data_IF_655294848431
#
_entry.id   IF_655294848431
#
_cell.length_a   1.000
_cell.length_b   1.000
_cell.length_c   1.000
_cell.angle_alpha   90.00
_cell.angle_beta   90.00
_cell.angle_gamma   90.00
#
_symmetry.space_group_name_H-M   'P 1'
#
loop_
_entity.id
_entity.type
_entity.pdbx_description
1 polymer ?
#
# COMPACT_ATOMS: atom_id res chain seq x y z
N UNK A 1 1.40 -12.11 -16.00
CA UNK A 1 2.01 -10.36 -15.43
C UNK A 1 0.56 -10.10 -16.34
N UNK A 2 -0.03 -9.22 -15.45
CA UNK A 2 -1.44 -8.15 -15.98
C UNK A 2 -0.82 -7.17 -16.79
N UNK A 3 -0.78 -7.13 -18.47
CA UNK A 3 -0.82 -6.11 -18.95
C UNK A 3 -1.14 -4.45 -18.81
N UNK A 4 -2.07 -4.27 -17.97
CA UNK A 4 -2.54 -3.11 -17.37
C UNK A 4 -1.77 -2.86 -16.51
N UNK A 5 -0.93 -3.21 -15.69
CA UNK A 5 -0.01 -2.34 -14.74
C UNK A 5 0.94 -1.52 -15.38
N UNK A 6 1.47 -1.96 -16.18
CA UNK A 6 2.38 -0.96 -17.67
C UNK A 6 1.34 0.46 -17.92
N UNK A 7 0.17 0.63 -17.79
CA UNK A 7 -0.43 1.77 -18.30
C UNK A 7 -1.30 2.59 -16.98
N UNK A 8 -0.93 2.17 -15.78
CA UNK A 8 -1.38 2.94 -15.21
C UNK A 8 -1.30 4.28 -15.20
N UNK A 9 -1.70 4.68 -15.37
CA UNK A 9 -2.22 6.56 -15.12
C UNK A 9 -1.47 7.60 -14.06
N UNK A 10 -1.14 6.51 -13.00
CA UNK A 10 -0.56 7.49 -12.05
C UNK A 10 0.83 7.48 -11.92
N UNK A 11 1.67 8.50 -11.31
CA UNK A 11 3.16 8.08 -11.23
C UNK A 11 3.66 7.57 -10.19
N UNK A 12 2.87 7.69 -8.71
CA UNK A 12 2.86 6.87 -7.51
C UNK A 12 1.74 6.30 -7.27
N UNK A 13 2.58 5.07 -6.41
CA UNK A 13 1.60 4.43 -5.54
C UNK A 13 2.18 3.78 -3.76
N UNK A 14 1.07 4.14 -3.03
CA UNK A 14 1.97 3.64 -2.14
C UNK A 14 0.58 2.39 -1.28
N UNK A 15 1.34 1.35 -0.89
CA UNK A 15 0.41 0.29 -1.03
C UNK A 15 0.27 0.11 0.85
N UNK A 16 -0.37 0.06 1.80
CA UNK A 16 -0.50 -0.41 2.81
C UNK A 16 -0.66 -1.84 3.53
N UNK A 17 -0.44 -2.34 3.92
CA UNK A 17 -0.16 -4.00 4.39
C UNK A 17 0.17 -4.27 6.29
N UNK A 18 -1.30 -4.63 6.48
CA UNK A 18 -1.16 -5.29 7.82
C UNK A 18 0.01 -6.54 8.33
N UNK A 19 0.57 -6.56 9.18
CA UNK A 19 1.70 -7.34 10.00
C UNK A 19 0.95 -9.02 9.98
N UNK A 20 -0.26 -8.88 10.16
CA UNK A 20 -0.82 -10.04 10.68
C UNK A 20 -1.96 -10.31 9.81
N UNK A 21 -1.91 -9.90 8.34
CA UNK A 21 -3.24 -10.00 7.55
C UNK A 21 -2.38 -11.16 6.61
N UNK A 22 -3.55 -12.44 6.37
CA UNK A 22 -3.37 -13.44 5.56
C UNK A 22 -3.53 -12.84 4.38
N UNK A 23 -3.53 -11.80 3.81
CA UNK A 23 -3.37 -10.97 2.83
C UNK A 23 -2.12 -10.49 2.49
N UNK A 24 -1.54 -10.22 3.45
CA UNK A 24 -0.27 -9.14 3.83
C UNK A 24 0.69 -9.39 1.79
N UNK A 25 1.06 -10.52 1.70
CA UNK A 25 2.07 -11.19 0.92
C UNK A 25 1.53 -10.28 -0.64
N UNK A 26 0.14 -10.27 -0.30
CA UNK A 26 -0.48 -9.94 -1.73
C UNK A 26 0.25 -8.27 -2.15
N UNK A 27 0.14 -7.34 -1.22
CA UNK A 27 0.67 -5.89 -1.13
C UNK A 27 1.93 -5.75 -1.63
N UNK A 28 2.66 -6.75 -1.23
CA UNK A 28 4.09 -6.88 -1.73
C UNK A 28 4.14 -7.53 -3.42
N UNK A 29 3.48 -8.57 -3.43
CA UNK A 29 3.47 -9.15 -4.62
C UNK A 29 3.27 -7.95 -5.63
N UNK A 30 2.13 -7.13 -5.39
CA UNK A 30 1.79 -6.03 -6.18
C UNK A 30 2.76 -4.97 -6.63
N UNK A 31 3.91 -4.44 -5.60
CA UNK A 31 4.60 -4.07 -6.01
C UNK A 31 5.89 -4.68 -6.53
N UNK A 32 6.09 -6.21 -6.15
CA UNK A 32 7.04 -6.60 -7.47
C UNK A 32 6.40 -6.82 -9.09
N UNK A 33 5.42 -7.45 -8.91
CA UNK A 33 4.64 -7.08 -10.38
C UNK A 33 4.74 -5.59 -10.89
N UNK A 34 4.50 -4.93 -10.31
CA UNK A 34 4.64 -3.25 -10.66
C UNK A 34 5.80 -3.02 -11.20
N UNK A 35 6.91 -3.09 -10.67
CA UNK A 35 8.19 -2.85 -10.69
C UNK A 35 8.77 -3.91 -11.90
N UNK A 36 8.26 -5.21 -12.18
CA UNK A 36 8.26 -5.62 -13.37
C UNK A 36 7.69 -5.13 -14.67
N UNK A 37 6.77 -4.70 -14.61
CA UNK A 37 5.58 -4.48 -15.58
C UNK A 37 5.94 -3.55 -16.95
N UNK A 38 7.26 -2.74 -16.36
CA UNK A 38 7.50 -1.57 -17.12
C UNK A 38 6.87 -0.42 -16.59
N UNK A 39 5.99 -0.56 -15.85
CA UNK A 39 5.47 1.02 -15.41
C UNK A 39 6.55 1.96 -14.72
N UNK A 40 6.86 3.23 -15.08
CA UNK A 40 7.75 3.89 -14.72
C UNK A 40 7.35 5.21 -13.90
N UNK A 41 6.96 4.44 -12.93
CA UNK A 41 6.30 4.89 -11.63
C UNK A 41 6.97 4.63 -10.44
N UNK A 42 6.64 5.08 -9.39
CA UNK A 42 6.92 4.69 -8.09
C UNK A 42 6.23 4.16 -7.11
N UNK A 43 6.54 2.81 -6.53
CA UNK A 43 5.88 2.09 -5.70
C UNK A 43 6.32 1.95 -4.26
N UNK A 44 5.46 2.13 -3.09
CA UNK A 44 6.14 2.59 -1.84
C UNK A 44 4.95 1.43 -1.42
N UNK A 45 5.71 0.03 -0.02
CA UNK A 45 4.97 -0.96 0.58
C UNK A 45 5.06 -0.10 1.54
N UNK A 46 4.33 0.07 2.77
CA UNK A 46 4.11 0.26 4.27
C UNK A 46 3.59 -0.73 5.23
N UNK A 47 4.58 -1.35 5.90
CA UNK A 47 3.44 -2.51 6.87
C UNK A 47 3.21 -1.86 7.70
N UNK A 48 2.71 -2.31 8.75
CA UNK A 48 2.20 -2.04 10.27
C UNK A 48 1.90 -3.29 11.00
N UNK A 49 3.09 -3.60 11.10
CA UNK A 49 3.88 -4.75 11.97
C UNK A 49 2.32 -5.08 13.10
N UNK A 50 1.84 -6.38 13.69
CA UNK A 50 0.75 -6.71 14.83
C UNK A 50 -0.80 -6.26 14.23
N UNK A 51 -0.91 -5.45 13.52
CA UNK A 51 -2.13 -5.10 13.17
C UNK A 51 -3.46 -6.29 11.93
N UNK A 52 -3.84 -6.56 12.07
CA UNK A 52 -5.13 -6.98 11.26
C UNK A 52 -5.64 -6.91 9.93
N UNK A 53 -6.28 -7.39 9.70
CA UNK A 53 -6.73 -6.82 8.51
C UNK A 53 -7.54 -5.75 8.02
N UNK A 54 -7.59 -4.68 7.63
CA UNK A 54 -8.21 -3.47 7.50
C UNK A 54 -8.41 -3.07 9.02
N UNK A 55 -7.38 -2.78 9.84
CA UNK A 55 -7.50 -3.15 11.27
C UNK A 55 -7.96 -1.00 11.32
N UNK A 56 -7.47 -0.13 10.50
CA UNK A 56 -8.07 1.55 10.10
C UNK A 56 -9.52 1.73 10.64
N UNK A 57 -10.21 0.76 10.02
CA UNK A 57 -11.62 0.92 9.82
C UNK A 57 -12.38 0.28 11.31
N UNK A 58 -11.27 -1.06 11.71
CA UNK A 58 -11.75 -1.40 13.34
C UNK A 58 -11.55 -0.59 14.62
N UNK A 59 -10.31 0.16 14.03
CA UNK A 59 -9.87 1.06 15.26
C UNK A 59 -9.14 2.42 14.88
N UNK A 60 -10.05 2.73 14.31
CA UNK A 60 -9.54 3.84 13.55
C UNK A 60 -8.65 5.26 14.60
N UNK A 61 -8.86 5.21 15.63
CA UNK A 61 -8.66 6.23 16.48
C UNK A 61 -7.26 5.68 17.00
N UNK A 62 -6.91 4.54 16.82
CA UNK A 62 -5.32 3.91 17.18
C UNK A 62 -4.33 4.32 17.22
N UNK A 63 -2.97 4.61 17.42
CA UNK A 63 -1.94 5.55 17.14
C UNK A 63 -1.61 5.39 15.45
N UNK A 64 -1.57 3.86 15.25
CA UNK A 64 -1.40 3.53 13.93
C UNK A 64 -2.42 3.85 13.05
N UNK A 65 -3.68 3.74 12.89
CA UNK A 65 -4.36 3.75 12.03
C UNK A 65 -4.16 5.60 11.57
N UNK A 66 -4.18 6.50 12.86
CA UNK A 66 -3.74 7.64 12.88
C UNK A 66 -2.45 8.05 12.12
N UNK A 67 -1.41 7.05 12.06
CA UNK A 67 -0.19 7.25 11.44
C UNK A 67 -0.48 7.13 9.85
N UNK A 68 -0.84 5.55 10.03
CA UNK A 68 -2.05 5.33 8.57
C UNK A 68 -2.35 6.51 7.84
N UNK A 69 -3.35 7.30 7.89
CA UNK A 69 -4.34 7.99 7.43
C UNK A 69 -2.75 9.48 7.46
N UNK A 70 -2.43 9.89 8.47
CA UNK A 70 -1.21 10.68 8.23
C UNK A 70 -0.50 10.72 6.77
N UNK A 71 -0.16 9.34 6.40
CA UNK A 71 1.12 9.22 5.46
C UNK A 71 0.13 8.87 4.61
N UNK A 72 -1.06 8.80 3.99
CA UNK A 72 -2.10 8.67 3.30
C UNK A 72 -2.02 10.10 2.36
N UNK A 73 -2.50 11.33 3.63
CA UNK A 73 -2.57 12.74 3.77
C UNK A 73 -1.34 12.93 3.08
N UNK A 74 -0.34 13.23 3.37
CA UNK A 74 1.06 13.54 2.80
C UNK A 74 1.11 12.68 1.67
N UNK A 75 0.78 11.97 1.02
CA UNK A 75 0.97 11.01 -0.08
C UNK A 75 0.05 11.89 -1.30
N UNK A 76 -1.10 12.04 -0.58
CA UNK A 76 -2.18 12.73 -1.39
C UNK A 76 -1.74 14.60 -1.91
N UNK A 77 -1.22 15.02 -0.90
CA UNK A 77 -0.28 16.11 -1.02
C UNK A 77 1.22 16.85 -1.36
N UNK A 78 1.41 15.55 -1.80
CA UNK A 78 2.92 15.75 -2.44
C UNK A 78 2.93 15.88 -3.97
#
# INVERSE_FOLDING_TARGET
MDPGLRRLGCKRVIVFVAGNDVLRFRGWYYERELKKSGWIGEVKVVEFGGENHVFNLGKPDSPKAIEMLKLLAYFLNG
#
